data_IF_969961318251
#
_entry.id   IF_969961318251
#
_cell.length_a   1.000
_cell.length_b   1.000
_cell.length_c   1.000
_cell.angle_alpha   90.00
_cell.angle_beta   90.00
_cell.angle_gamma   90.00
#
_symmetry.space_group_name_H-M   'P 1'
#
loop_
_entity.id
_entity.type
_entity.pdbx_description
1 polymer ?
#
# COMPACT_ATOMS: atom_id res chain seq x y z
N UNK A 1 -85.07 -39.02 33.13
CA UNK A 1 -86.35 -38.11 32.99
C UNK A 1 -86.05 -36.60 33.76
N UNK A 2 -84.53 -35.69 33.07
CA UNK A 2 -84.44 -34.79 33.67
C UNK A 2 -83.81 -33.70 32.40
N UNK A 3 -84.46 -33.62 31.24
CA UNK A 3 -83.72 -33.28 29.83
C UNK A 3 -84.90 -32.14 29.24
N UNK A 4 -85.75 -32.02 29.54
CA UNK A 4 -86.92 -31.29 28.70
C UNK A 4 -87.80 -30.14 29.25
N UNK A 5 -87.41 -29.60 30.73
CA UNK A 5 -87.90 -28.19 31.31
C UNK A 5 -87.00 -27.22 31.35
N UNK A 6 -85.88 -27.47 30.79
CA UNK A 6 -84.84 -26.31 30.49
C UNK A 6 -85.01 -25.18 29.26
N UNK A 7 -85.32 -25.85 28.26
CA UNK A 7 -85.91 -25.26 27.38
C UNK A 7 -87.28 -24.75 26.55
N UNK A 8 -88.01 -24.89 27.43
CA UNK A 8 -88.77 -24.01 27.91
C UNK A 8 -88.94 -22.69 28.37
N UNK A 9 -88.18 -22.17 28.96
CA UNK A 9 -87.56 -20.77 29.75
C UNK A 9 -87.10 -20.03 28.91
N UNK A 10 -86.14 -20.00 27.83
CA UNK A 10 -85.45 -19.45 27.29
C UNK A 10 -86.36 -18.92 25.72
N UNK A 11 -86.81 -19.58 25.28
CA UNK A 11 -88.12 -19.35 24.12
C UNK A 11 -89.06 -18.05 24.55
N UNK A 12 -89.25 -17.71 25.80
CA UNK A 12 -90.14 -16.56 25.90
C UNK A 12 -89.27 -15.74 26.18
N UNK A 13 -87.81 -15.63 26.80
CA UNK A 13 -86.92 -14.93 26.89
C UNK A 13 -86.58 -14.21 25.73
N UNK A 14 -85.83 -15.02 24.68
CA UNK A 14 -85.53 -14.47 23.46
C UNK A 14 -86.69 -13.75 22.67
N UNK A 15 -88.06 -14.24 23.15
CA UNK A 15 -89.53 -13.48 22.61
C UNK A 15 -89.32 -11.90 22.74
N UNK A 16 -89.00 -12.00 24.18
CA UNK A 16 -89.09 -10.80 24.79
C UNK A 16 -88.23 -9.73 24.33
N UNK A 17 -87.21 -10.59 24.54
CA UNK A 17 -85.86 -9.37 23.97
C UNK A 17 -86.20 -8.96 22.72
N UNK A 18 -86.38 -10.02 21.42
CA UNK A 18 -86.90 -9.31 20.19
C UNK A 18 -88.28 -8.55 20.23
N UNK A 19 -88.78 -8.79 21.15
CA UNK A 19 -90.08 -8.01 21.01
C UNK A 19 -89.94 -6.60 21.86
N UNK A 20 -89.15 -6.17 22.51
CA UNK A 20 -88.36 -4.79 23.03
C UNK A 20 -87.74 -4.69 22.13
N UNK A 21 -86.79 -5.05 21.82
CA UNK A 21 -85.92 -4.48 20.47
C UNK A 21 -87.14 -3.81 19.31
N UNK A 22 -87.70 -4.51 19.19
CA UNK A 22 -88.45 -4.27 17.83
C UNK A 22 -89.60 -2.87 18.33
N UNK A 23 -90.21 -3.17 19.73
CA UNK A 23 -90.81 -2.18 20.72
C UNK A 23 -90.60 -0.41 20.70
N UNK A 24 -88.96 -0.67 20.55
CA UNK A 24 -87.71 0.40 21.28
C UNK A 24 -87.71 1.21 19.96
N UNK A 25 -87.51 0.52 18.60
CA UNK A 25 -86.93 0.88 17.21
C UNK A 25 -88.33 1.36 16.58
N UNK A 26 -90.12 1.43 16.99
CA UNK A 26 -91.12 1.42 16.73
C UNK A 26 -91.29 3.08 17.46
N UNK A 27 -90.70 3.09 18.67
CA UNK A 27 -91.29 4.28 19.52
C UNK A 27 -89.95 5.48 19.15
N UNK A 28 -88.59 4.92 19.50
CA UNK A 28 -87.67 6.22 19.80
C UNK A 28 -86.69 5.95 18.60
N UNK A 29 -87.14 5.48 17.42
CA UNK A 29 -86.20 5.42 16.07
C UNK A 29 -84.83 4.49 16.16
N UNK A 30 -84.76 4.39 17.64
CA UNK A 30 -83.45 3.66 17.92
C UNK A 30 -83.39 1.60 17.65
N UNK A 31 -82.32 1.86 16.31
CA UNK A 31 -81.93 0.16 16.08
C UNK A 31 -81.14 -0.01 17.24
N UNK A 32 -81.71 -1.24 18.11
CA UNK A 32 -81.38 -1.77 18.36
C UNK A 32 -79.98 -3.03 17.77
N UNK A 33 -78.65 -2.77 17.28
CA UNK A 33 -77.96 -3.31 16.84
C UNK A 33 -77.39 -4.76 17.40
N UNK A 34 -77.98 -5.88 17.90
CA UNK A 34 -77.80 -6.73 19.12
C UNK A 34 -76.52 -7.55 18.56
N UNK A 35 -75.80 -7.76 17.65
CA UNK A 35 -75.28 -8.41 16.80
C UNK A 35 -73.77 -7.39 16.55
N UNK A 36 -72.74 -7.58 17.59
CA UNK A 36 -71.30 -6.79 17.57
C UNK A 36 -70.42 -7.80 16.15
N UNK A 37 -70.49 -7.56 15.15
CA UNK A 37 -69.76 -8.06 14.14
C UNK A 37 -68.54 -8.14 14.39
N UNK A 38 -67.99 -6.96 14.95
CA UNK A 38 -66.33 -6.54 15.05
C UNK A 38 -65.78 -7.84 15.51
N UNK A 39 -64.10 -7.84 14.81
CA UNK A 39 -63.36 -8.73 15.04
C UNK A 39 -62.51 -9.22 13.95
N UNK A 40 -61.53 -10.39 14.15
CA UNK A 40 -61.11 -11.11 12.79
C UNK A 40 -61.73 -12.18 12.36
N UNK A 41 -61.52 -11.55 10.73
CA UNK A 41 -62.61 -12.87 9.79
C UNK A 41 -61.19 -13.23 9.27
N UNK A 42 -61.23 -14.85 8.79
CA UNK A 42 -60.82 -15.15 7.80
C UNK A 42 -60.98 -16.11 6.76
N UNK A 43 -61.12 -15.67 5.70
CA UNK A 43 -61.84 -16.45 4.86
C UNK A 43 -61.15 -16.59 2.94
N UNK A 44 -60.91 -17.60 2.64
CA UNK A 44 -60.10 -18.07 1.45
C UNK A 44 -58.46 -17.55 1.17
N UNK A 45 -57.95 -17.82 2.83
CA UNK A 45 -56.85 -17.46 2.41
C UNK A 45 -56.52 -15.94 2.84
N UNK A 46 -57.21 -15.16 2.80
CA UNK A 46 -57.23 -13.49 3.45
C UNK A 46 -57.61 -13.50 4.86
N UNK A 47 -56.97 -12.66 5.61
CA UNK A 47 -57.55 -11.95 6.45
C UNK A 47 -58.02 -10.50 6.59
N UNK A 48 -58.87 -10.66 7.35
CA UNK A 48 -59.51 -8.98 7.57
C UNK A 48 -59.93 -8.92 9.23
N UNK A 49 -60.10 -7.44 9.44
CA UNK A 49 -60.31 -7.07 10.86
C UNK A 49 -61.85 -6.11 10.82
N UNK A 50 -63.27 -6.68 11.07
CA UNK A 50 -64.18 -5.74 10.50
C UNK A 50 -64.86 -4.98 11.76
N UNK A 51 -64.92 -3.80 11.48
CA UNK A 51 -66.23 -3.28 12.35
C UNK A 51 -67.40 -3.35 12.87
N UNK A 52 -67.87 -2.91 13.97
CA UNK A 52 -68.76 -3.15 14.95
C UNK A 52 -70.74 -3.79 13.75
N UNK A 53 -70.45 -2.93 12.86
CA UNK A 53 -71.30 -3.23 11.11
C UNK A 53 -70.60 -4.26 10.07
N UNK A 54 -69.99 -5.02 10.72
CA UNK A 54 -69.45 -6.49 9.70
C UNK A 54 -68.37 -5.26 8.26
N UNK A 55 -68.06 -4.69 8.76
CA UNK A 55 -67.31 -3.90 7.44
C UNK A 55 -65.46 -3.87 8.01
N UNK A 56 -64.91 -4.56 6.15
CA UNK A 56 -64.08 -4.42 6.57
C UNK A 56 -62.78 -2.89 6.76
N UNK A 57 -62.10 -3.15 8.36
CA UNK A 57 -61.35 -1.85 8.16
C UNK A 57 -60.11 -1.55 7.67
N UNK A 58 -60.06 -0.70 7.12
CA UNK A 58 -58.68 0.16 6.33
C UNK A 58 -57.77 0.73 6.61
N UNK A 59 -56.55 0.44 5.51
CA UNK A 59 -55.82 1.35 6.32
C UNK A 59 -54.85 1.19 7.51
N UNK A 60 -54.00 1.84 8.01
CA UNK A 60 -53.84 2.13 9.49
C UNK A 60 -54.72 1.99 10.37
N UNK A 61 -54.35 0.84 11.46
CA UNK A 61 -55.00 0.39 12.54
C UNK A 61 -54.58 -0.20 13.55
N UNK A 62 -54.43 0.24 14.91
CA UNK A 62 -54.25 0.40 15.53
C UNK A 62 -55.56 -1.05 16.83
N UNK A 63 -54.69 -2.12 16.79
CA UNK A 63 -56.08 -3.35 17.55
C UNK A 63 -54.93 -4.13 18.51
N UNK A 64 -55.21 -4.05 19.85
CA UNK A 64 -55.00 -4.55 20.67
C UNK A 64 -53.40 -4.19 20.58
N UNK A 65 -52.96 -2.80 21.28
CA UNK A 65 -51.58 -2.14 21.20
C UNK A 65 -50.20 -2.55 20.09
N UNK A 66 -50.73 -3.14 18.77
CA UNK A 66 -50.39 -3.55 17.47
C UNK A 66 -50.97 -2.90 16.78
N UNK A 67 -49.71 -2.33 15.72
CA UNK A 67 -49.96 -1.46 14.39
C UNK A 67 -50.28 -2.73 13.61
N UNK A 68 -51.46 -2.44 12.28
CA UNK A 68 -51.75 -3.43 11.13
C UNK A 68 -51.67 -2.48 9.77
N UNK A 69 -51.57 -2.58 8.81
CA UNK A 69 -52.38 -2.32 7.68
C UNK A 69 -53.35 -2.86 6.98
N UNK A 70 -54.24 -2.60 6.66
CA UNK A 70 -55.18 -3.01 5.33
C UNK A 70 -55.37 -2.79 4.22
N UNK A 71 -55.50 -3.41 3.33
CA UNK A 71 -55.23 -2.88 1.67
C UNK A 71 -56.36 -1.86 1.60
N UNK A 72 -56.53 -0.91 0.93
CA UNK A 72 -57.19 0.32 1.10
C UNK A 72 -58.51 0.38 -0.03
N UNK A 73 -58.63 -0.77 -0.98
CA UNK A 73 -59.51 -1.35 -1.49
C UNK A 73 -60.38 -2.30 -0.91
N UNK A 74 -59.55 -3.33 -0.73
CA UNK A 74 -59.88 -4.56 -0.36
C UNK A 74 -60.19 -5.04 0.75
N UNK A 75 -59.74 -4.02 1.85
CA UNK A 75 -59.37 -4.31 3.01
C UNK A 75 -58.65 -5.90 3.84
N UNK A 76 -57.99 -6.57 3.22
CA UNK A 76 -57.08 -7.55 3.45
C UNK A 76 -56.15 -7.27 4.37
N UNK A 77 -55.50 -7.82 5.37
CA UNK A 77 -54.57 -7.55 6.21
C UNK A 77 -53.10 -7.85 5.54
N UNK A 78 -52.41 -6.83 5.45
CA UNK A 78 -51.04 -6.71 4.51
C UNK A 78 -49.98 -7.69 5.79
N UNK A 79 -48.93 -8.10 4.97
CA UNK A 79 -48.41 -8.79 5.62
C UNK A 79 -46.67 -9.06 4.53
N UNK A 80 -45.66 -8.94 5.02
CA UNK A 80 -44.54 -9.26 4.48
C UNK A 80 -44.18 -7.48 4.31
N UNK A 81 -42.96 -6.97 2.78
CA UNK A 81 -42.61 -5.59 2.55
C UNK A 81 -43.61 -4.83 2.01
N UNK A 82 -44.08 -3.58 2.64
CA UNK A 82 -45.18 -2.69 2.13
C UNK A 82 -44.66 -1.38 2.01
N UNK A 83 -45.07 -0.47 0.71
CA UNK A 83 -44.58 0.50 0.57
C UNK A 83 -45.67 1.44 0.67
N UNK A 84 -45.77 2.25 1.77
CA UNK A 84 -47.02 2.85 2.38
C UNK A 84 -46.80 4.28 2.26
N UNK A 85 -47.33 5.19 1.66
CA UNK A 85 -46.42 6.88 1.34
C UNK A 85 -45.69 7.05 1.46
N UNK A 86 -44.71 6.48 0.34
CA UNK A 86 -43.09 6.79 0.47
C UNK A 86 -42.37 6.16 1.64
N UNK A 87 -42.77 5.45 2.50
CA UNK A 87 -41.97 4.71 3.32
C UNK A 87 -42.26 3.38 3.24
N UNK A 88 -41.22 2.41 3.79
CA UNK A 88 -41.22 0.50 3.48
C UNK A 88 -41.46 0.24 5.41
N UNK A 89 -42.16 -0.48 5.36
CA UNK A 89 -43.03 -1.24 6.42
C UNK A 89 -42.42 -2.50 5.99
N UNK A 90 -42.40 -3.32 6.98
CA UNK A 90 -42.32 -5.32 7.21
C UNK A 90 -43.80 -5.48 8.28
N UNK A 91 -44.68 -5.82 7.75
CA UNK A 91 -45.44 -7.06 8.72
C UNK A 91 -44.90 -8.08 8.73
N UNK A 92 -44.99 -8.50 9.67
CA UNK A 92 -45.01 -10.44 10.35
C UNK A 92 -46.13 -11.24 9.93
N UNK A 93 -45.81 -12.62 9.82
CA UNK A 93 -46.87 -13.59 8.96
C UNK A 93 -48.08 -13.37 9.69
N UNK A 94 -48.62 -12.94 10.72
CA UNK A 94 -49.49 -12.33 12.11
C UNK A 94 -50.09 -10.78 11.45
N UNK A 95 -49.48 -10.25 10.43
CA UNK A 95 -50.23 -9.16 10.04
C UNK A 95 -49.42 -7.65 10.96
N UNK A 96 -48.82 -8.22 11.83
CA UNK A 96 -47.85 -7.24 12.90
C UNK A 96 -47.07 -6.68 12.29
N UNK A 97 -46.94 -4.92 12.57
CA UNK A 97 -45.94 -4.16 11.90
C UNK A 97 -44.72 -4.33 12.83
N UNK A 98 -43.49 -4.65 12.52
CA UNK A 98 -42.78 -4.71 12.93
C UNK A 98 -41.67 -3.64 13.32
N UNK A 99 -40.88 -3.77 14.19
CA UNK A 99 -40.07 -2.53 14.80
C UNK A 99 -38.28 -2.87 15.23
N UNK A 100 -37.61 -2.37 15.17
CA UNK A 100 -36.43 -2.26 15.72
C UNK A 100 -35.48 -3.76 14.69
N UNK A 101 -34.96 -4.21 15.55
CA UNK A 101 -33.68 -5.35 14.04
C UNK A 101 -34.67 -6.58 13.71
N UNK A 102 -34.85 -6.46 12.57
CA UNK A 102 -35.11 -7.81 11.38
C UNK A 102 -34.21 -8.10 10.94
N UNK A 103 -34.23 -9.75 10.95
CA UNK A 103 -33.74 -10.66 10.29
C UNK A 103 -34.58 -11.59 9.06
N UNK A 104 -34.16 -11.62 7.99
CA UNK A 104 -35.17 -12.17 6.54
C UNK A 104 -33.82 -12.75 5.92
N UNK A 105 -33.75 -14.00 5.56
CA UNK A 105 -32.85 -14.21 4.99
C UNK A 105 -31.77 -14.38 4.65
N UNK A 106 -30.85 -14.42 6.23
CA UNK A 106 -29.65 -14.24 6.23
C UNK A 106 -29.61 -12.54 6.12
N UNK A 107 -30.25 -11.65 5.83
CA UNK A 107 -30.12 -10.39 5.92
C UNK A 107 -30.92 -9.29 6.92
N UNK A 108 -30.31 -8.36 7.86
CA UNK A 108 -30.19 -7.78 8.74
C UNK A 108 -30.93 -6.26 8.41
N UNK A 109 -31.90 -5.93 8.91
CA UNK A 109 -32.72 -4.84 8.76
C UNK A 109 -32.79 -3.96 9.67
N UNK A 110 -33.14 -2.58 10.02
CA UNK A 110 -33.67 -2.00 10.89
C UNK A 110 -34.50 -0.70 10.92
N UNK A 111 -35.96 -1.02 11.58
CA UNK A 111 -36.96 -0.21 11.18
C UNK A 111 -37.49 0.65 12.55
N UNK A 112 -36.76 1.90 11.92
CA UNK A 112 -37.64 2.79 12.72
C UNK A 112 -38.56 3.36 13.27
N UNK A 113 -39.21 3.04 14.54
CA UNK A 113 -40.80 2.91 14.49
C UNK A 113 -41.38 2.60 13.41
N UNK A 114 -40.91 1.63 12.87
CA UNK A 114 -41.77 0.73 12.05
C UNK A 114 -41.03 0.86 10.31
N UNK A 115 -40.32 1.98 10.22
CA UNK A 115 -40.09 2.38 8.92
C UNK A 115 -38.82 2.12 8.76
N UNK A 116 -38.47 1.11 7.82
CA UNK A 116 -37.11 0.79 7.05
C UNK A 116 -35.99 2.43 6.99
N UNK A 117 -34.88 2.10 7.45
CA UNK A 117 -34.07 3.07 7.26
C UNK A 117 -32.84 3.32 6.23
N UNK A 118 -32.05 3.79 6.07
CA UNK A 118 -30.97 3.49 5.03
C UNK A 118 -29.79 4.82 5.46
N UNK A 119 -28.92 4.51 4.64
CA UNK A 119 -27.54 5.09 4.61
C UNK A 119 -26.89 4.99 5.99
N UNK A 120 -26.07 5.95 6.69
CA UNK A 120 -25.31 6.13 7.65
C UNK A 120 -26.50 6.50 9.13
N UNK A 121 -26.13 5.66 10.13
CA UNK A 121 -27.04 5.44 11.16
C UNK A 121 -26.50 5.38 12.11
N UNK A 122 -26.83 6.26 13.52
CA UNK A 122 -26.20 5.85 14.79
C UNK A 122 -27.34 5.25 15.64
N UNK A 123 -27.36 3.92 16.32
CA UNK A 123 -28.34 3.14 16.80
C UNK A 123 -27.59 2.65 18.25
N UNK A 124 -27.77 2.86 19.15
CA UNK A 124 -27.77 2.69 20.68
C UNK A 124 -26.34 3.01 20.75
N UNK A 125 -25.20 4.19 20.34
CA UNK A 125 -23.97 4.90 20.31
C UNK A 125 -23.28 3.63 19.40
N UNK A 126 -23.76 3.39 18.55
CA UNK A 126 -23.28 2.34 17.69
C UNK A 126 -23.35 2.97 15.99
N UNK A 127 -22.27 3.05 15.37
CA UNK A 127 -22.38 3.82 14.16
C UNK A 127 -22.95 2.24 13.30
N UNK A 128 -23.72 2.64 12.15
CA UNK A 128 -23.98 1.18 11.40
C UNK A 128 -24.18 1.65 9.56
N UNK A 129 -23.88 1.05 8.98
CA UNK A 129 -24.27 1.73 7.16
C UNK A 129 -25.39 0.63 6.75
N UNK A 130 -26.50 1.46 6.55
CA UNK A 130 -27.79 0.13 5.43
C UNK A 130 -27.99 0.60 4.20
N UNK A 131 -27.90 -0.19 3.02
CA UNK A 131 -27.61 0.16 1.98
C UNK A 131 -28.81 0.81 1.10
N UNK A 132 -28.52 0.96 -0.21
CA UNK A 132 -30.10 1.48 -0.66
C UNK A 132 -31.27 0.46 -0.40
N UNK A 133 -30.87 -0.63 -0.34
CA UNK A 133 -31.65 -1.38 -0.02
C UNK A 133 -32.69 -2.33 1.26
N UNK A 134 -31.34 -1.17 2.38
CA UNK A 134 -32.29 -1.41 3.40
C UNK A 134 -31.12 -2.57 4.20
N UNK A 135 -30.25 -3.10 3.82
CA UNK A 135 -29.43 -4.54 4.40
C UNK A 135 -28.52 -3.63 5.21
N UNK A 136 -28.05 -3.93 5.97
CA UNK A 136 -26.86 -3.83 7.11
C UNK A 136 -25.57 -4.24 6.54
N UNK A 137 -25.25 -3.42 6.02
CA UNK A 137 -23.75 -3.18 5.59
C UNK A 137 -22.51 -4.29 6.58
N UNK A 138 -22.12 -5.45 5.90
CA UNK A 138 -21.06 -6.49 6.15
C UNK A 138 -20.22 -6.06 5.61
N UNK A 139 -18.53 -6.95 5.69
CA UNK A 139 -17.39 -6.83 5.36
C UNK A 139 -16.83 -5.64 4.31
N UNK A 140 -16.87 -6.09 3.24
CA UNK A 140 -16.29 -4.55 2.12
C UNK A 140 -17.13 -4.06 1.58
N UNK A 141 -16.81 -2.77 2.02
CA UNK A 141 -18.35 -1.67 0.71
C UNK A 141 -17.64 -0.77 0.82
N UNK A 142 -17.92 -0.37 -0.34
CA UNK A 142 -17.40 1.46 -1.22
C UNK A 142 -18.70 2.29 -1.11
N UNK A 143 -18.46 3.51 -0.58
CA UNK A 143 -19.44 4.40 0.32
C UNK A 143 -18.39 5.58 -0.13
N UNK A 144 -19.42 6.64 -0.84
CA UNK A 144 -19.11 7.78 -1.67
C UNK A 144 -17.67 7.85 -1.88
N UNK A 145 -17.18 6.57 -2.86
CA UNK A 145 -15.41 6.61 -3.58
C UNK A 145 -14.55 6.69 -2.23
N UNK A 146 -15.15 6.19 -1.11
CA UNK A 146 -13.91 5.40 0.32
C UNK A 146 -14.38 4.30 0.42
N UNK A 147 -13.26 3.23 0.90
CA UNK A 147 -13.39 2.12 1.54
C UNK A 147 -14.27 1.66 2.79
N UNK A 148 -14.60 0.88 3.12
CA UNK A 148 -15.04 0.60 4.50
C UNK A 148 -15.23 -1.38 4.76
N UNK A 149 -14.48 -1.34 6.25
CA UNK A 149 -15.11 -2.58 6.40
C UNK A 149 -15.85 -2.67 7.76
N UNK A 150 -17.21 -3.59 7.27
CA UNK A 150 -17.74 -3.32 8.44
C UNK A 150 -17.74 -5.16 9.33
N UNK A 151 -17.74 -5.07 10.61
CA UNK A 151 -17.77 -6.27 11.35
C UNK A 151 -18.98 -7.08 10.77
N UNK A 152 -19.11 -8.45 11.56
CA UNK A 152 -19.86 -9.00 11.28
C UNK A 152 -21.29 -8.64 12.05
N UNK A 153 -21.38 -8.10 13.29
CA UNK A 153 -22.52 -7.37 13.77
C UNK A 153 -22.35 -5.98 13.68
N UNK A 154 -22.20 -5.29 12.07
CA UNK A 154 -22.30 -4.48 11.30
C UNK A 154 -21.70 -2.93 12.02
N UNK A 155 -21.04 -3.29 12.51
CA UNK A 155 -19.86 -2.32 13.30
C UNK A 155 -18.68 -1.82 12.23
N UNK A 156 -18.59 -0.61 11.96
CA UNK A 156 -17.14 0.03 10.90
C UNK A 156 -15.83 -0.82 11.84
N UNK A 157 -15.03 -1.31 11.05
CA UNK A 157 -14.11 -1.34 11.57
C UNK A 157 -12.95 0.00 12.41
N UNK A 158 -12.16 -0.07 13.49
CA UNK A 158 -11.51 0.92 13.53
C UNK A 158 -9.96 0.80 14.09
N UNK A 159 -8.81 1.20 13.47
CA UNK A 159 -7.54 0.44 13.94
C UNK A 159 -7.13 0.01 13.04
N UNK A 160 -5.94 -0.91 13.86
CA UNK A 160 -5.28 -1.97 12.45
C UNK A 160 -6.22 -2.82 12.67
N UNK A 161 -6.28 -3.85 11.54
CA UNK A 161 -6.84 -5.20 11.55
C UNK A 161 -6.20 -5.61 9.63
N UNK A 162 -6.06 -7.10 10.04
CA UNK A 162 -5.61 -8.51 9.46
C UNK A 162 -6.71 -9.11 8.73
N UNK A 163 -6.76 -8.86 7.39
CA UNK A 163 -8.15 -9.23 6.78
C UNK A 163 -6.97 -9.99 5.14
N UNK A 164 -7.62 -11.39 5.22
CA UNK A 164 -7.04 -12.33 3.61
C UNK A 164 -5.41 -12.13 3.72
N UNK A 165 -4.43 -11.93 4.20
CA UNK A 165 -3.22 -12.24 4.85
C UNK A 165 -2.74 -10.58 4.53
N UNK A 166 -3.72 -9.54 4.62
CA UNK A 166 -3.53 -8.45 4.31
C UNK A 166 -3.73 -7.43 5.83
N UNK A 167 -2.71 -6.24 5.79
CA UNK A 167 -2.98 -5.30 6.96
C UNK A 167 -3.10 -4.15 6.28
N UNK A 168 -4.62 -3.85 7.32
CA UNK A 168 -5.03 -2.40 6.51
C UNK A 168 -5.29 -1.51 7.93
N UNK A 169 -5.53 -0.06 7.75
CA UNK A 169 -5.60 0.90 9.01
C UNK A 169 -7.09 1.45 8.72
N UNK A 170 -7.93 1.61 10.07
CA UNK A 170 -9.25 2.35 9.34
C UNK A 170 -9.04 3.19 10.35
N UNK A 171 -9.64 4.24 9.97
CA UNK A 171 -10.12 5.92 10.83
C UNK A 171 -10.89 5.50 11.77
N UNK A 172 -11.26 6.42 12.78
CA UNK A 172 -12.14 6.20 13.88
C UNK A 172 -13.47 6.32 12.88
N UNK A 173 -13.30 6.37 12.02
CA UNK A 173 -15.00 7.06 11.17
C UNK A 173 -14.56 5.49 10.48
N UNK A 174 -14.43 4.73 10.39
CA UNK A 174 -14.18 3.46 10.07
C UNK A 174 -13.77 3.18 8.91
N UNK A 175 -13.08 4.73 7.70
CA UNK A 175 -12.73 4.48 6.62
C UNK A 175 -11.30 4.06 6.19
N UNK A 176 -11.21 3.16 5.55
CA UNK A 176 -9.62 2.58 5.41
C UNK A 176 -8.91 3.41 4.68
N UNK A 177 -7.52 3.63 5.44
CA UNK A 177 -6.58 4.08 5.08
C UNK A 177 -6.08 3.84 3.68
N UNK A 178 -5.43 5.36 2.52
CA UNK A 178 -4.74 4.87 1.77
C UNK A 178 -3.98 6.05 1.72
N UNK A 179 -2.90 5.91 1.13
CA UNK A 179 -1.62 6.84 0.77
C UNK A 179 -0.62 6.93 2.33
N UNK A 180 0.13 7.60 2.68
CA UNK A 180 0.63 7.91 3.63
C UNK A 180 -0.25 8.26 5.03
N UNK A 181 0.22 7.10 5.95
CA UNK A 181 -0.28 7.32 6.99
C UNK A 181 0.94 7.42 8.97
N UNK A 182 0.97 7.64 9.30
CA UNK A 182 1.62 8.38 10.33
C UNK A 182 1.42 7.60 12.18
N UNK A 183 1.91 7.40 12.55
CA UNK A 183 1.61 6.50 14.08
C UNK A 183 2.66 6.79 14.83
N UNK A 184 2.83 6.50 16.41
CA UNK A 184 3.97 7.12 17.09
C UNK A 184 5.02 5.56 16.88
N UNK A 185 4.71 4.48 16.19
CA UNK A 185 5.96 3.29 15.67
C UNK A 185 6.51 3.81 14.69
N UNK A 186 5.77 4.44 13.60
CA UNK A 186 6.49 5.30 12.06
C UNK A 186 5.00 5.70 11.63
N UNK A 187 5.99 5.53 9.53
CA UNK A 187 5.58 6.34 9.07
C UNK A 187 4.70 4.93 7.95
N UNK A 188 3.76 4.49 7.29
CA UNK A 188 3.20 3.46 7.10
C UNK A 188 2.94 4.15 5.32
N UNK A 189 2.53 3.28 4.42
CA UNK A 189 2.27 3.83 2.95
C UNK A 189 1.05 2.11 2.56
N UNK A 190 -0.20 2.69 2.43
CA UNK A 190 -1.02 1.93 1.92
C UNK A 190 -1.37 2.34 0.74
N UNK A 191 -1.95 1.37 -0.10
CA UNK A 191 -2.59 0.96 -1.76
C UNK A 191 -3.63 1.86 -1.54
N UNK A 192 -4.41 2.15 -2.53
CA UNK A 192 -5.69 2.61 -3.48
C UNK A 192 -6.41 1.40 -2.40
N UNK A 193 -6.62 0.36 -3.21
CA UNK A 193 -7.24 -0.96 -2.41
C UNK A 193 -7.06 -0.97 -0.43
N UNK A 194 -6.45 -0.27 0.16
CA UNK A 194 -5.98 0.10 1.40
C UNK A 194 -5.40 -0.86 2.24
N UNK A 195 -4.32 -1.28 1.26
CA UNK A 195 -3.35 -2.65 1.85
C UNK A 195 -1.98 -1.71 2.50
N UNK A 196 -1.86 -1.98 3.39
CA UNK A 196 -0.34 -1.58 4.14
C UNK A 196 0.51 -2.53 2.84
N UNK A 197 1.81 -1.24 2.78
CA UNK A 197 3.18 -1.55 1.89
C UNK A 197 3.88 -2.60 2.71
N UNK A 198 4.76 -2.93 1.60
CA UNK A 198 6.08 -3.51 2.34
C UNK A 198 7.08 -3.62 1.48
N UNK A 199 8.27 -3.53 1.35
CA UNK A 199 9.48 -3.62 0.43
C UNK A 199 9.65 -2.48 0.35
N UNK A 200 9.55 -2.27 -1.77
CA UNK A 200 9.92 -1.48 -2.13
C UNK A 200 8.52 -0.67 -3.06
N UNK A 201 8.48 0.59 -2.52
CA UNK A 201 7.48 1.43 -3.12
C UNK A 201 8.24 2.72 -3.77
N UNK A 202 7.33 2.73 -5.02
CA UNK A 202 7.66 3.78 -5.64
C UNK A 202 6.27 5.02 -5.74
N UNK A 203 6.62 5.90 -5.48
CA UNK A 203 5.43 6.95 -5.41
C UNK A 203 5.85 8.70 -5.36
N UNK A 204 5.33 9.26 -6.52
CA UNK A 204 5.70 10.62 -7.17
C UNK A 204 7.15 10.71 -7.59
N UNK A 205 7.57 9.97 -8.05
CA UNK A 205 9.10 9.70 -8.68
C UNK A 205 10.22 9.40 -7.75
N UNK A 206 9.39 9.02 -6.76
CA UNK A 206 10.70 8.61 -5.09
C UNK A 206 10.58 7.35 -5.00
N UNK A 207 11.63 6.55 -4.30
CA UNK A 207 11.62 5.19 -4.44
C UNK A 207 11.64 5.23 -2.86
N UNK A 208 10.66 4.11 -2.06
CA UNK A 208 11.10 4.22 -0.79
C UNK A 208 10.81 2.54 -0.35
N UNK A 209 11.27 2.40 1.07
CA UNK A 209 11.68 1.10 1.33
C UNK A 209 10.93 0.92 2.79
N UNK A 210 9.59 -0.37 2.63
CA UNK A 210 9.16 -0.18 4.32
C UNK A 210 9.43 -1.52 4.60
N UNK A 211 9.68 -1.68 5.71
CA UNK A 211 10.14 -3.28 6.36
C UNK A 211 8.65 -3.94 6.53
N UNK A 212 8.68 -5.47 6.61
CA UNK A 212 8.22 -6.58 6.90
C UNK A 212 7.01 -6.34 7.80
N UNK A 213 7.44 -5.39 8.87
CA UNK A 213 5.87 -4.55 9.53
C UNK A 213 5.36 -3.66 8.58
N UNK A 214 5.51 -3.16 7.75
CA UNK A 214 5.06 -1.84 7.18
C UNK A 214 6.20 -0.47 7.47
N UNK A 215 6.70 -0.57 8.32
CA UNK A 215 7.18 0.87 8.65
C UNK A 215 8.28 1.26 7.92
N UNK A 216 8.21 2.83 7.39
CA UNK A 216 9.17 3.57 6.18
C UNK A 216 10.62 3.48 7.34
N UNK A 217 11.79 2.62 6.40
CA UNK A 217 13.10 2.96 6.53
C UNK A 217 13.45 4.60 6.33
N UNK A 218 14.53 4.20 7.51
CA UNK A 218 15.56 5.77 6.94
C UNK A 218 16.70 4.82 7.78
N UNK A 219 17.73 6.15 7.15
CA UNK A 219 19.10 5.61 7.41
C UNK A 219 19.72 4.41 6.69
N UNK A 220 20.74 3.83 6.62
CA UNK A 220 21.39 2.66 5.98
C UNK A 220 20.82 1.32 6.07
N UNK A 221 19.99 0.73 4.89
CA UNK A 221 20.06 -0.54 4.73
C UNK A 221 20.81 -1.34 3.73
N UNK A 222 20.94 -2.60 4.43
CA UNK A 222 21.77 -3.82 3.77
C UNK A 222 21.14 -4.72 3.35
N UNK A 223 20.70 -5.41 2.13
CA UNK A 223 19.87 -6.36 1.35
C UNK A 223 20.50 -6.74 -0.21
N UNK A 224 20.61 -7.50 -0.04
CA UNK A 224 21.38 -8.90 -0.94
C UNK A 224 22.65 -8.71 -1.58
N UNK A 225 23.33 -8.09 -0.38
CA UNK A 225 24.97 -7.66 -0.92
C UNK A 225 24.81 -6.44 -1.14
N UNK A 226 24.33 -5.54 -1.20
CA UNK A 226 24.16 -4.04 -1.70
C UNK A 226 23.82 -3.46 -0.24
N UNK A 227 24.20 -2.20 -0.65
CA UNK A 227 23.77 -0.72 0.61
C UNK A 227 23.28 0.09 -0.04
N UNK A 228 21.96 1.08 0.65
CA UNK A 228 21.52 1.41 0.08
C UNK A 228 21.47 2.62 1.30
N UNK A 229 21.10 3.97 0.95
CA UNK A 229 20.34 4.94 2.28
C UNK A 229 19.17 5.66 1.95
N UNK A 230 18.38 5.60 3.29
CA UNK A 230 17.25 6.69 2.88
C UNK A 230 17.22 7.67 4.18
N UNK A 231 16.98 9.37 3.40
CA UNK A 231 17.16 10.16 4.48
C UNK A 231 16.05 10.23 5.55
N UNK A 232 15.94 11.25 6.15
CA UNK A 232 15.05 11.45 7.25
C UNK A 232 13.15 11.04 6.61
N UNK A 233 13.74 11.78 5.76
CA UNK A 233 12.18 11.56 4.75
C UNK A 233 11.79 10.25 4.23
N UNK A 234 12.38 9.58 4.47
CA UNK A 234 12.49 8.17 3.66
C UNK A 234 12.65 7.60 2.59
N UNK A 235 13.26 8.84 1.47
CA UNK A 235 13.62 8.80 0.15
C UNK A 235 14.63 8.46 0.31
N UNK A 236 15.14 6.97 -0.78
CA UNK A 236 16.30 6.44 -1.46
C UNK A 236 17.06 7.65 -2.31
N UNK A 237 18.22 7.52 -1.59
CA UNK A 237 19.20 8.31 -1.76
C UNK A 237 20.40 7.87 -3.62
N UNK A 238 20.21 8.36 -4.19
CA UNK A 238 20.70 8.92 -5.32
C UNK A 238 21.70 9.78 -5.66
N UNK A 239 23.01 9.35 -6.36
CA UNK A 239 24.24 10.57 -6.75
C UNK A 239 24.67 10.67 -5.51
N UNK A 240 25.59 12.10 -5.08
CA UNK A 240 26.26 12.50 -3.98
C UNK A 240 25.45 12.81 -2.77
N UNK A 241 25.22 12.15 -1.40
CA UNK A 241 24.21 12.46 -0.43
C UNK A 241 25.50 12.68 0.45
N UNK A 242 25.75 13.82 1.27
CA UNK A 242 26.58 14.08 2.53
C UNK A 242 25.42 13.24 3.53
N UNK A 243 26.26 12.87 3.94
CA UNK A 243 25.64 11.71 5.32
C UNK A 243 27.07 12.29 6.65
N UNK A 244 26.41 13.06 7.55
CA UNK A 244 26.97 13.63 8.48
C UNK A 244 28.01 14.69 7.51
N UNK A 245 28.92 14.81 7.77
CA UNK A 245 30.25 15.48 7.19
C UNK A 245 31.20 14.29 5.79
N UNK A 246 30.54 13.54 5.72
CA UNK A 246 30.79 12.36 4.54
C UNK A 246 30.24 12.73 3.61
N UNK A 247 30.82 12.78 2.03
CA UNK A 247 29.89 12.88 0.46
C UNK A 247 30.45 11.23 0.72
N UNK A 248 28.78 10.71 0.42
CA UNK A 248 28.54 9.39 -0.46
C UNK A 248 27.42 9.18 -1.60
N UNK A 249 28.39 8.22 -2.56
CA UNK A 249 27.87 8.45 -3.70
C UNK A 249 26.93 6.50 -4.21
N UNK A 250 25.66 7.04 -4.37
CA UNK A 250 24.86 5.92 -4.99
C UNK A 250 24.36 6.37 -6.33
N UNK A 251 24.02 4.91 -6.77
CA UNK A 251 23.71 5.22 -8.64
C UNK A 251 22.41 5.36 -8.83
N UNK A 252 22.09 4.93 -9.73
CA UNK A 252 20.20 5.54 -9.83
C UNK A 252 19.20 3.98 -9.36
N UNK A 253 19.75 3.67 -9.15
CA UNK A 253 19.18 2.64 -8.80
C UNK A 253 19.27 2.48 -6.85
N UNK A 254 19.92 3.36 -6.35
CA UNK A 254 20.12 3.31 -4.84
C UNK A 254 21.64 2.93 -4.41
N UNK A 255 22.32 1.85 -5.37
CA UNK A 255 23.19 1.44 -4.78
C UNK A 255 24.20 2.06 -4.43
N UNK A 256 24.85 2.25 -3.18
CA UNK A 256 26.05 2.63 -2.99
C UNK A 256 27.35 2.26 -3.00
N UNK A 257 27.69 3.15 -3.52
CA UNK A 257 29.53 3.03 -4.26
C UNK A 257 30.43 3.71 -4.09
N UNK A 258 31.65 2.99 -3.90
CA UNK A 258 32.81 3.88 -3.36
C UNK A 258 33.62 4.67 -4.43
N UNK A 259 33.66 6.04 -4.31
CA UNK A 259 34.33 6.58 -6.06
C UNK A 259 35.48 7.63 -5.16
N UNK A 260 36.89 6.91 -5.11
CA UNK A 260 37.66 7.66 -4.18
C UNK A 260 38.30 8.13 -5.60
N UNK A 261 38.81 9.49 -5.87
CA UNK A 261 38.98 10.61 -6.77
C UNK A 261 40.13 11.30 -6.01
N UNK A 262 40.95 12.53 -6.61
CA UNK A 262 41.50 13.35 -5.69
C UNK A 262 40.97 14.17 -4.64
N UNK A 263 39.61 13.82 -4.53
CA UNK A 263 38.95 15.13 -3.86
C UNK A 263 38.08 13.91 -2.87
N UNK A 264 37.87 12.37 -2.93
CA UNK A 264 37.47 11.91 -2.18
C UNK A 264 38.42 10.75 -2.05
N UNK A 265 38.40 10.34 -0.60
CA UNK A 265 39.32 9.40 0.09
C UNK A 265 38.25 8.23 -0.26
N UNK A 266 39.00 6.65 -0.44
CA UNK A 266 38.44 6.04 0.39
C UNK A 266 37.66 5.51 1.65
N UNK A 267 36.38 5.97 2.06
CA UNK A 267 36.01 5.53 3.12
C UNK A 267 36.42 4.59 4.34
N UNK A 268 36.37 5.46 5.31
CA UNK A 268 37.55 4.68 6.79
C UNK A 268 36.71 3.05 7.09
N UNK A 269 35.54 3.34 6.80
CA UNK A 269 34.23 2.12 7.13
C UNK A 269 34.18 1.38 6.08
N UNK A 270 35.39 1.10 4.84
CA UNK A 270 35.04 0.40 3.85
C UNK A 270 35.60 -0.86 4.40
N UNK A 271 35.48 -1.78 4.11
CA UNK A 271 35.96 -3.35 4.37
C UNK A 271 36.32 -3.74 2.82
N UNK A 272 37.45 -4.76 2.64
CA UNK A 272 37.44 -5.65 1.35
C UNK A 272 36.94 -6.88 1.64
N UNK A 273 36.41 -7.46 0.61
CA UNK A 273 35.68 -8.85 0.68
C UNK A 273 37.16 -9.11 -0.72
N UNK A 274 38.33 -9.61 -0.79
CA UNK A 274 39.01 -9.77 -1.54
C UNK A 274 39.10 -11.05 -2.27
N UNK A 275 38.86 -11.72 -2.85
CA UNK A 275 39.50 -12.94 -3.90
C UNK A 275 40.49 -12.89 -4.41
N UNK A 276 41.20 -14.66 -4.82
CA UNK A 276 42.18 -14.50 -5.90
C UNK A 276 41.72 -14.71 -7.04
N UNK A 277 42.43 -13.84 -8.65
CA UNK A 277 42.19 -13.65 -9.58
C UNK A 277 43.73 -14.09 -10.61
N UNK A 278 44.17 -15.19 -10.76
CA UNK A 278 45.42 -15.12 -11.52
C UNK A 278 46.43 -15.28 -11.17
N UNK A 279 46.45 -14.96 -9.58
CA UNK A 279 47.30 -14.54 -8.50
C UNK A 279 47.36 -13.20 -8.07
N UNK A 280 46.57 -12.50 -8.53
CA UNK A 280 46.27 -11.12 -7.93
C UNK A 280 44.97 -11.25 -7.19
N UNK A 281 44.77 -10.23 -6.09
CA UNK A 281 43.27 -9.61 -5.29
C UNK A 281 42.34 -9.27 -5.81
N UNK A 282 41.10 -9.36 -5.99
CA UNK A 282 40.17 -8.60 -6.53
C UNK A 282 38.80 -8.55 -5.55
N UNK A 283 38.02 -7.78 -5.97
CA UNK A 283 37.08 -7.80 -4.79
C UNK A 283 35.96 -9.13 -5.50
N UNK A 284 35.37 -9.83 -4.54
CA UNK A 284 34.90 -11.01 -5.05
C UNK A 284 33.25 -10.55 -5.67
N UNK A 285 32.86 -9.05 -5.58
CA UNK A 285 31.56 -8.99 -6.30
C UNK A 285 31.92 -8.65 -7.75
N UNK A 286 33.31 -8.38 -8.67
CA UNK A 286 33.80 -8.01 -9.41
C UNK A 286 34.46 -9.07 -10.51
N UNK A 287 35.19 -10.00 -9.42
CA UNK A 287 35.73 -11.21 -10.00
C UNK A 287 35.61 -12.25 -10.95
N UNK A 288 33.95 -12.54 -11.20
CA UNK A 288 33.93 -13.06 -11.96
C UNK A 288 33.35 -12.55 -13.29
N UNK A 289 32.91 -11.18 -13.48
CA UNK A 289 32.86 -10.35 -14.42
C UNK A 289 34.73 -9.78 -14.98
N UNK A 290 35.52 -9.83 -14.57
CA UNK A 290 37.24 -9.53 -14.60
C UNK A 290 37.26 -10.64 -15.42
N UNK A 291 37.13 -11.89 -15.18
CA UNK A 291 37.67 -13.41 -15.94
C UNK A 291 36.94 -13.20 -17.10
N UNK A 292 35.33 -13.16 -17.15
CA UNK A 292 34.78 -13.34 -18.32
C UNK A 292 35.10 -11.91 -19.47
N UNK A 293 35.25 -10.49 -19.11
CA UNK A 293 35.89 -9.22 -19.92
C UNK A 293 37.37 -9.99 -20.10
N UNK A 294 38.31 -10.50 -19.42
CA UNK A 294 39.87 -10.77 -19.86
C UNK A 294 39.14 -12.29 -20.94
N UNK A 295 38.21 -12.95 -20.84
CA UNK A 295 38.45 -14.06 -21.59
C UNK A 295 37.83 -13.58 -22.99
N UNK A 296 36.76 -12.57 -22.71
CA UNK A 296 36.24 -11.85 -24.40
C UNK A 296 36.89 -11.79 -25.30
N UNK A 297 38.26 -10.48 -24.50
CA UNK A 297 39.27 -9.95 -25.08
C UNK A 297 39.81 -10.85 -25.65
N UNK A 298 40.68 -11.93 -24.72
CA UNK A 298 41.35 -13.03 -25.21
C UNK A 298 40.55 -13.59 -26.73
N UNK A 299 39.35 -14.30 -26.66
CA UNK A 299 38.54 -14.81 -27.74
C UNK A 299 38.78 -13.68 -29.33
N UNK A 300 38.54 -12.36 -28.73
CA UNK A 300 38.64 -11.72 -29.84
C UNK A 300 39.97 -12.04 -30.69
N UNK A 301 41.14 -12.26 -29.99
CA UNK A 301 42.42 -12.54 -30.76
C UNK A 301 43.82 -11.34 -30.20
N UNK A 302 42.96 -10.83 -29.04
CA UNK A 302 43.96 -10.26 -28.03
C UNK A 302 44.94 -10.73 -27.38
N UNK A 303 45.77 -10.49 -26.63
CA UNK A 303 46.74 -10.98 -25.34
C UNK A 303 45.87 -10.14 -24.04
N UNK A 304 45.25 -10.40 -23.36
CA UNK A 304 44.89 -10.00 -22.43
C UNK A 304 45.18 -10.50 -20.81
N UNK A 305 46.20 -9.48 -20.16
CA UNK A 305 46.62 -9.88 -19.12
C UNK A 305 46.29 -9.01 -17.80
N UNK A 306 46.90 -9.40 -16.79
CA UNK A 306 46.71 -7.89 -15.64
C UNK A 306 47.81 -7.65 -14.87
N UNK A 307 47.63 -6.32 -14.89
CA UNK A 307 49.04 -5.74 -14.38
C UNK A 307 49.11 -5.24 -13.17
N UNK A 308 47.91 -4.92 -12.90
CA UNK A 308 47.81 -4.67 -11.35
C UNK A 308 46.28 -4.82 -10.80
N UNK A 309 45.64 -5.09 -9.70
CA UNK A 309 44.73 -4.72 -8.87
C UNK A 309 44.55 -4.25 -7.49
N UNK A 310 44.24 -5.32 -7.14
CA UNK A 310 44.19 -4.65 -5.17
C UNK A 310 45.64 -3.79 -5.05
N UNK A 311 45.93 -2.61 -4.47
CA UNK A 311 47.01 -2.28 -3.81
C UNK A 311 46.24 -1.64 -2.23
N UNK A 312 47.08 -2.33 -1.25
CA UNK A 312 47.07 -1.94 0.25
C UNK A 312 47.37 0.15 0.01
N UNK A 313 46.89 0.77 1.16
CA UNK A 313 47.40 1.90 1.56
C UNK A 313 48.93 1.98 1.37
N UNK A 314 49.33 0.87 2.45
CA UNK A 314 50.90 1.29 2.42
C UNK A 314 51.79 0.96 1.31
N UNK A 315 50.97 0.41 0.26
CA UNK A 315 51.74 -0.01 -1.29
C UNK A 315 51.78 1.54 -1.93
N UNK A 316 50.39 1.99 -1.75
CA UNK A 316 50.34 3.33 -2.39
C UNK A 316 50.84 4.31 -2.09
N UNK A 317 50.99 4.46 -0.76
CA UNK A 317 51.99 5.38 0.04
C UNK A 317 53.20 5.44 -0.25
N UNK A 318 53.78 4.06 -0.38
CA UNK A 318 55.27 3.48 -1.11
C UNK A 318 55.85 4.25 -2.47
N UNK A 319 54.67 3.86 -3.14
CA UNK A 319 55.00 4.55 -4.57
C UNK A 319 54.82 5.55 -4.81
N UNK A 320 53.89 6.31 -4.42
CA UNK A 320 53.64 8.09 -3.74
C UNK A 320 55.19 8.17 -3.67
N UNK A 321 55.52 8.39 -2.37
CA UNK A 321 56.56 8.74 -1.76
C UNK A 321 57.93 8.15 -2.41
N UNK A 322 58.02 7.48 -3.26
CA UNK A 322 59.48 6.83 -3.91
C UNK A 322 58.97 7.67 -5.46
N UNK A 323 57.82 8.05 -5.91
CA UNK A 323 57.78 8.61 -7.01
C UNK A 323 58.09 10.38 -6.93
N UNK A 324 57.64 11.00 -5.60
CA UNK A 324 58.03 12.60 -4.99
C UNK A 324 59.49 12.73 -4.80
N UNK A 325 60.24 11.91 -4.00
CA UNK A 325 61.50 11.56 -4.25
C UNK A 325 61.90 11.70 -5.46
N UNK A 326 61.85 10.60 -6.25
CA UNK A 326 62.76 10.85 -7.65
C UNK A 326 62.45 12.44 -8.53
N UNK A 327 61.61 12.88 -8.06
CA UNK A 327 60.82 14.25 -8.96
C UNK A 327 61.83 15.68 -7.93
N UNK A 328 62.09 15.16 -6.79
CA UNK A 328 63.02 16.32 -6.03
C UNK A 328 63.85 16.10 -6.71
N UNK A 329 64.87 14.70 -7.06
CA UNK A 329 65.99 14.34 -7.38
C UNK A 329 66.06 14.86 -8.39
N UNK A 330 65.00 14.92 -9.27
CA UNK A 330 65.17 15.74 -10.82
C UNK A 330 65.25 17.66 -10.78
N UNK A 331 65.17 18.15 -9.41
CA UNK A 331 65.49 19.01 -9.01
C UNK A 331 64.39 20.08 -8.92
N UNK A 332 62.99 19.17 -8.82
CA UNK A 332 61.56 19.93 -8.19
C UNK A 332 61.69 20.23 -6.66
N UNK A 333 61.15 21.35 -6.52
CA UNK A 333 60.28 21.35 -5.19
C UNK A 333 59.70 20.20 -5.03
N UNK A 334 59.31 20.16 -3.41
CA UNK A 334 58.15 19.24 -2.80
C UNK A 334 56.98 19.55 -3.61
N UNK A 335 56.32 20.86 -3.61
CA UNK A 335 55.16 20.88 -3.77
C UNK A 335 55.02 20.58 -5.45
N UNK A 336 55.89 21.12 -5.95
CA UNK A 336 56.02 21.16 -7.82
C UNK A 336 56.20 19.19 -8.04
N UNK A 337 56.43 18.66 -7.33
CA UNK A 337 56.89 17.17 -7.17
C UNK A 337 55.57 16.52 -6.81
N UNK A 338 54.77 16.85 -5.35
CA UNK A 338 53.60 16.61 -5.12
C UNK A 338 52.56 16.64 -6.60
N UNK A 339 52.28 18.31 -7.10
CA UNK A 339 51.45 18.72 -8.25
C UNK A 339 51.70 17.56 -9.50
N UNK A 340 52.90 17.82 -10.25
CA UNK A 340 53.28 16.36 -10.87
C UNK A 340 53.12 15.14 -10.50
N UNK A 341 53.59 14.53 -9.67
CA UNK A 341 53.23 12.94 -9.35
C UNK A 341 51.43 12.87 -8.96
N UNK A 342 50.94 13.78 -8.81
CA UNK A 342 49.32 13.59 -8.51
C UNK A 342 48.61 13.64 -10.16
N UNK A 343 49.04 13.65 -11.26
CA UNK A 343 48.46 13.71 -12.06
C UNK A 343 48.52 12.55 -12.65
N UNK A 344 48.91 11.36 -12.48
CA UNK A 344 49.46 9.99 -12.74
C UNK A 344 48.79 8.77 -11.69
N UNK A 345 49.19 9.25 -10.43
CA UNK A 345 49.27 8.73 -8.80
C UNK A 345 48.48 9.43 -8.42
N UNK A 346 47.44 8.46 -7.65
CA UNK A 346 46.64 9.03 -6.47
C UNK A 346 47.31 9.50 -5.37
N UNK A 347 46.80 9.88 -4.79
CA UNK A 347 47.07 9.88 -3.52
C UNK A 347 47.04 8.96 -2.39
N UNK A 348 47.87 8.45 -1.72
CA UNK A 348 47.52 7.13 -0.47
C UNK A 348 46.21 7.15 -0.20
N UNK A 349 45.52 6.69 0.65
CA UNK A 349 43.78 6.79 0.26
C UNK A 349 42.35 7.39 -0.67
N UNK A 350 43.35 7.75 -1.86
CA UNK A 350 42.61 8.25 -3.31
C UNK A 350 42.45 7.25 -4.03
N UNK A 351 42.91 5.91 -4.32
CA UNK A 351 43.17 5.17 -5.17
C UNK A 351 42.08 4.30 -5.23
N UNK A 352 41.53 4.18 -6.30
CA UNK A 352 40.81 3.06 -7.05
C UNK A 352 41.18 1.84 -6.57
N UNK A 353 42.66 1.33 -6.86
CA UNK A 353 43.18 0.06 -6.49
C UNK A 353 42.88 -0.35 -5.15
N UNK A 354 42.88 0.59 -3.96
CA UNK A 354 42.57 0.43 -2.65
C UNK A 354 40.98 -0.60 -2.61
N UNK A 355 40.29 -0.11 -3.62
CA UNK A 355 38.79 -0.45 -3.64
C UNK A 355 38.79 -2.48 -3.94
N UNK A 356 39.94 -2.54 -4.57
CA UNK A 356 40.17 -3.66 -4.92
C UNK A 356 38.70 -3.90 -6.23
N UNK A 357 38.16 -2.81 -7.03
CA UNK A 357 36.90 -2.87 -7.77
C UNK A 357 37.79 -2.08 -9.41
N UNK A 358 39.06 -2.06 -9.11
CA UNK A 358 40.17 -1.31 -10.00
C UNK A 358 40.94 -2.47 -10.71
N UNK A 359 41.28 -2.34 -12.25
CA UNK A 359 41.90 -3.37 -13.04
C UNK A 359 42.83 -2.41 -13.68
N UNK A 360 44.46 -2.69 -13.79
CA UNK A 360 45.13 -2.41 -14.65
C UNK A 360 45.52 -3.47 -15.19
N UNK A 361 45.03 -3.40 -16.82
CA UNK A 361 45.57 -5.08 -18.10
C UNK A 361 46.52 -4.59 -18.87
N UNK A 362 47.02 -5.73 -18.71
CA UNK A 362 47.93 -5.96 -19.33
C UNK A 362 47.91 -6.46 -21.51
N UNK A 363 48.04 -5.35 -22.35
CA UNK A 363 47.32 -5.67 -23.70
C UNK A 363 47.94 -5.17 -24.38
N UNK A 364 48.15 -4.95 -26.21
CA UNK A 364 48.36 -4.59 -26.83
C UNK A 364 47.19 -3.19 -27.19
N UNK A 365 47.66 -2.22 -27.92
CA UNK A 365 46.89 -0.32 -28.01
C UNK A 365 45.90 -1.31 -28.79
N UNK A 366 45.35 -2.28 -29.85
CA UNK A 366 44.16 -2.76 -30.59
C UNK A 366 43.42 -3.42 -29.19
N UNK A 367 44.01 -4.27 -28.54
CA UNK A 367 43.30 -4.84 -27.29
C UNK A 367 42.66 -3.52 -26.43
N UNK A 368 43.27 -2.49 -25.84
CA UNK A 368 42.71 -1.36 -25.55
C UNK A 368 42.03 -0.71 -26.42
N UNK A 369 41.72 -0.71 -27.51
CA UNK A 369 40.71 -0.03 -28.03
C UNK A 369 39.81 -1.42 -27.79
N UNK A 370 39.88 -2.20 -28.09
CA UNK A 370 39.25 -3.15 -28.16
C UNK A 370 38.22 -3.20 -26.83
N UNK A 371 39.16 -3.32 -25.51
CA UNK A 371 38.66 -2.98 -24.11
C UNK A 371 37.30 -2.05 -24.15
N UNK A 372 38.37 -0.61 -24.65
CA UNK A 372 37.02 0.09 -24.52
C UNK A 372 35.83 0.54 -25.31
N UNK A 373 35.52 -0.20 -26.33
CA UNK A 373 34.38 -0.63 -27.38
C UNK A 373 33.68 -1.60 -26.31
N UNK A 374 33.92 -2.76 -25.54
CA UNK A 374 33.34 -3.46 -25.34
C UNK A 374 33.19 -3.85 -23.26
N UNK A 375 34.11 -3.25 -22.92
CA UNK A 375 33.97 -3.53 -21.31
C UNK A 375 32.81 -2.97 -20.53
N UNK A 376 31.92 -2.67 -20.86
CA UNK A 376 30.61 -1.94 -20.43
C UNK A 376 29.70 -3.09 -20.58
N UNK A 377 30.14 -4.65 -21.14
CA UNK A 377 29.05 -5.27 -21.37
C UNK A 377 29.12 -6.86 -20.26
N UNK A 378 30.53 -6.28 -19.56
CA UNK A 378 30.97 -7.03 -18.73
C UNK A 378 31.01 -6.23 -17.15
N UNK A 379 30.11 -4.84 -17.03
CA UNK A 379 30.09 -4.46 -16.08
C UNK A 379 31.75 -3.35 -15.85
N UNK A 380 32.41 -3.28 -16.79
CA UNK A 380 33.32 -2.15 -16.46
C UNK A 380 33.54 -0.82 -17.03
N UNK A 381 33.77 0.24 -16.91
CA UNK A 381 34.03 1.26 -17.23
C UNK A 381 35.40 1.74 -17.67
N UNK A 382 36.30 2.65 -18.68
CA UNK A 382 37.00 2.89 -18.56
C UNK A 382 37.19 3.75 -17.87
N UNK A 383 37.67 4.17 -16.40
CA UNK A 383 38.15 5.45 -15.63
C UNK A 383 38.22 6.69 -15.79
N UNK A 384 39.34 6.69 -17.00
CA UNK A 384 40.12 8.04 -16.98
C UNK A 384 39.64 8.13 -18.34
N UNK A 385 38.82 8.52 -18.84
CA UNK A 385 38.71 8.38 -20.15
C UNK A 385 39.52 9.89 -20.99
N UNK A 386 39.81 10.04 -22.45
CA UNK A 386 40.69 11.32 -22.53
C UNK A 386 40.18 12.04 -22.54
N UNK A 387 40.72 13.55 -22.40
CA UNK A 387 39.88 14.66 -22.73
C UNK A 387 39.15 14.80 -21.20
N UNK A 388 38.82 14.09 -20.22
CA UNK A 388 38.51 14.09 -19.73
C UNK A 388 38.85 14.07 -17.53
N UNK A 389 40.48 14.83 -17.86
CA UNK A 389 41.09 15.22 -16.85
C UNK A 389 40.88 16.05 -15.94
N UNK A 390 39.90 17.31 -16.50
CA UNK A 390 39.49 18.17 -15.64
C UNK A 390 38.12 17.83 -14.75
N UNK A 391 37.87 17.03 -14.70
CA UNK A 391 36.51 16.38 -14.05
C UNK A 391 36.68 15.02 -13.28
N UNK A 392 37.59 13.90 -14.17
CA UNK A 392 38.35 13.14 -13.27
C UNK A 392 39.37 13.65 -12.02
N UNK A 393 40.42 14.60 -12.59
CA UNK A 393 41.27 14.53 -11.51
C UNK A 393 42.73 13.87 -12.32
N UNK A 394 43.00 12.68 -12.73
CA UNK A 394 43.86 12.11 -13.35
C UNK A 394 43.29 11.91 -15.02
N UNK A 395 45.30 11.54 -15.72
CA UNK A 395 45.20 12.09 -17.16
C UNK A 395 44.75 10.35 -17.95
N UNK A 396 44.34 10.72 -18.94
CA UNK A 396 44.22 9.51 -19.78
C UNK A 396 44.80 8.08 -19.81
N UNK A 397 43.63 6.86 -19.08
CA UNK A 397 44.96 5.57 -18.99
C UNK A 397 43.73 4.84 -19.56
N UNK A 398 44.41 4.03 -20.61
CA UNK A 398 43.50 3.30 -21.43
C UNK A 398 43.74 1.59 -20.60
N UNK A 399 44.32 1.82 -19.66
CA UNK A 399 44.69 0.54 -19.26
C UNK A 399 43.43 0.51 -18.23
N UNK A 400 43.32 1.70 -17.03
CA UNK A 400 42.50 1.39 -16.47
C UNK A 400 41.21 1.48 -16.19
N UNK A 401 40.93 0.02 -15.66
CA UNK A 401 39.27 0.05 -15.77
C UNK A 401 38.67 -0.48 -14.05
N UNK A 402 37.09 0.29 -14.27
CA UNK A 402 37.15 0.04 -12.83
C UNK A 402 35.00 -0.98 -12.85
N UNK A 403 35.30 -1.62 -12.39
CA UNK A 403 33.70 -2.18 -11.58
C UNK A 403 32.78 -1.52 -11.42
N UNK A 404 31.72 -1.20 -11.60
CA UNK A 404 30.84 -0.67 -11.59
C UNK A 404 29.25 -1.59 -11.46
N UNK A 405 29.39 -2.67 -11.71
CA UNK A 405 28.33 -3.59 -12.52
C UNK A 405 27.56 -3.13 -13.90
N UNK A 406 27.14 -4.41 -14.66
CA UNK A 406 26.69 -4.04 -16.08
C UNK A 406 25.25 -3.15 -16.39
N UNK A 407 24.55 -2.79 -15.50
CA UNK A 407 23.73 -1.89 -14.85
C UNK A 407 24.26 -0.35 -15.18
N UNK A 408 25.21 -0.45 -14.21
CA UNK A 408 25.35 1.29 -14.12
C UNK A 408 26.96 1.27 -15.26
N UNK A 409 27.09 0.21 -15.93
CA UNK A 409 28.25 0.55 -16.93
C UNK A 409 27.12 0.94 -18.41
N UNK A 410 26.69 0.24 -18.42
CA UNK A 410 25.88 0.48 -19.88
C UNK A 410 24.98 1.83 -19.80
N UNK A 411 24.40 2.08 -18.90
CA UNK A 411 23.86 3.20 -18.31
C UNK A 411 24.86 4.45 -18.68
N UNK A 412 25.83 4.89 -17.91
CA UNK A 412 27.05 5.28 -18.21
C UNK A 412 27.77 5.83 -19.73
N UNK A 413 27.60 4.39 -20.77
CA UNK A 413 27.99 3.76 -21.88
C UNK A 413 27.19 4.72 -22.56
N UNK A 414 25.72 4.61 -22.46
CA UNK A 414 24.26 5.43 -23.24
C UNK A 414 24.95 6.95 -23.15
N UNK A 415 25.03 7.09 -21.78
CA UNK A 415 25.02 8.92 -22.02
C UNK A 415 26.21 9.39 -22.18
N UNK A 416 27.32 8.43 -22.07
CA UNK A 416 28.72 9.26 -22.62
C UNK A 416 29.58 10.06 -21.42
N UNK A 417 29.18 9.39 -20.43
CA UNK A 417 29.20 10.21 -18.98
C UNK A 417 30.56 9.70 -18.67
N UNK A 418 31.41 9.89 -17.51
CA UNK A 418 32.58 9.55 -16.86
C UNK A 418 32.13 9.26 -15.61
N UNK A 419 32.72 8.79 -14.70
CA UNK A 419 32.14 8.55 -13.36
C UNK A 419 31.16 9.39 -12.56
N UNK A 420 32.66 10.44 -12.46
CA UNK A 420 32.41 12.03 -11.91
C UNK A 420 30.93 12.98 -12.38
N UNK A 421 30.71 12.79 -13.65
CA UNK A 421 29.88 13.46 -14.56
C UNK A 421 28.64 12.62 -14.20
N UNK A 422 28.26 11.29 -14.45
CA UNK A 422 27.24 10.63 -13.80
C UNK A 422 26.58 11.04 -12.45
N UNK A 423 27.78 10.42 -11.43
CA UNK A 423 27.15 10.82 -10.09
C UNK A 423 26.54 12.39 -9.96
N UNK A 424 27.13 13.58 -10.48
CA UNK A 424 27.02 14.91 -10.72
C UNK A 424 25.35 14.80 -11.39
N UNK A 425 24.70 14.48 -12.83
CA UNK A 425 23.73 14.31 -12.70
C UNK A 425 22.73 13.38 -11.83
N UNK A 426 23.01 12.44 -11.49
CA UNK A 426 22.04 11.95 -10.12
C UNK A 426 21.99 12.94 -9.15
N UNK A 427 22.70 13.34 -9.12
CA UNK A 427 22.50 14.23 -7.51
C UNK A 427 21.62 15.73 -7.88
N UNK A 428 21.76 15.98 -9.30
CA UNK A 428 20.52 17.23 -9.89
C UNK A 428 19.67 16.62 -9.92
N UNK A 429 19.13 15.30 -10.44
CA UNK A 429 17.84 14.91 -10.34
C UNK A 429 17.39 14.68 -9.31
N UNK A 430 17.93 13.95 -8.28
CA UNK A 430 17.64 14.10 -6.75
C UNK A 430 17.15 15.49 -6.05
N UNK A 431 17.81 16.56 -6.53
CA UNK A 431 17.44 17.96 -5.97
C UNK A 431 16.15 18.62 -6.96
N UNK A 432 16.25 17.93 -8.16
CA UNK A 432 14.34 18.24 -8.83
C UNK A 432 13.41 17.70 -8.38
N UNK A 433 13.75 16.42 -7.63
CA UNK A 433 12.47 15.73 -7.05
C UNK A 433 12.23 16.15 -5.57
N UNK A 434 13.50 16.73 -4.98
CA UNK A 434 13.18 17.12 -3.38
C UNK A 434 12.18 18.08 -3.34
#
# INVERSE_FOLDING_TARGET
>A
MLKTKKLLFLIPLVVVVLLVGTYCTLLFGFSIDIFDQSGWESQDGTVRYLDYYGKPLLKWQDIDRKSYYFDAETGNMCTGWQDIQGSRYYFGEDGVMQTGWLTLDGKTYYLAGGTLIYGWQELYQQKYYFGTDGVMAVGWQSIDASLYYFEENGAPANGWKELDDSRYYFTENGKAVTGWHSEDAGKYFFADDGKMQTGWVDWEQKRYYFDESGIMTTGWLEMGGDRYYFGEDGRMAIGEVKIGDVSRFFTSTGKYVIMPNPWNPVPADFENDMVDIKGYKFDRNGRDALQAMMDACTNAGYYCGINNTYRSYATQKYMWDVRIERRMNEGMTYEEAVAYTGRSVALPGHSEHQTGLAVDVDTSDAGKEWLMEHCWEYGFILRYPDGKRSVTGIIFEPWHYRYVGTEISMEMKELGLCMEEYMAMLTEQQAQIS
#
